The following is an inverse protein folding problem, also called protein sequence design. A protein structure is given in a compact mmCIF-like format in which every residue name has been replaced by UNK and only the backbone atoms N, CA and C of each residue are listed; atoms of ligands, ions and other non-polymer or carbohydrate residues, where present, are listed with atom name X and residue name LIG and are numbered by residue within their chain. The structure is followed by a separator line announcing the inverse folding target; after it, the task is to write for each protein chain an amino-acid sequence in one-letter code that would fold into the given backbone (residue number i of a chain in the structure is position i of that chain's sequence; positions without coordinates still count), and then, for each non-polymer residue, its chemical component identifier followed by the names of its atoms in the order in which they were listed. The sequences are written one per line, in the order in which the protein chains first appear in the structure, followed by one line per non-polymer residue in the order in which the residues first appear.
data_IF_387810974634
#
_entry.id   IF_387810974634
#
_cell.length_a   1.000
_cell.length_b   1.000
_cell.length_c   1.000
_cell.angle_alpha   90.00
_cell.angle_beta   90.00
_cell.angle_gamma   90.00
#
_symmetry.space_group_name_H-M   'P 1'
#
loop_
_entity.id
_entity.type
_entity.pdbx_description
1 polymer ?
#
# COMPACT_ATOMS: atom_id res chain seq x y z
N UNK A 1 -30.20 -1.19 -7.09
CA UNK A 1 -29.10 -2.20 -6.78
C UNK A 1 -27.93 -1.30 -7.43
N UNK A 2 -26.95 -1.44 -6.77
CA UNK A 2 -25.42 -1.11 -7.74
C UNK A 2 -25.27 -2.31 -7.98
N UNK A 3 -24.88 -2.32 -9.56
CA UNK A 3 -24.46 -3.19 -10.44
C UNK A 3 -22.78 -3.62 -10.24
N UNK A 4 -21.95 -4.53 -9.80
CA UNK A 4 -20.73 -4.51 -10.08
C UNK A 4 -19.89 -5.71 -10.96
N UNK A 5 -19.41 -5.03 -12.13
CA UNK A 5 -18.82 -5.53 -13.57
C UNK A 5 -17.34 -5.79 -13.39
N UNK A 6 -16.91 -7.05 -13.91
CA UNK A 6 -15.67 -7.26 -14.16
C UNK A 6 -14.95 -5.73 -14.88
N UNK A 7 -13.85 -5.18 -14.55
CA UNK A 7 -13.29 -4.58 -15.41
C UNK A 7 -11.90 -5.18 -15.55
N UNK A 8 -11.24 -5.36 -16.88
CA UNK A 8 -9.91 -5.58 -17.16
C UNK A 8 -9.17 -4.39 -17.59
N UNK A 9 -8.61 -3.87 -16.97
CA UNK A 9 -7.54 -2.87 -17.43
C UNK A 9 -6.33 -3.42 -18.43
N UNK A 10 -5.78 -2.76 -19.20
CA UNK A 10 -4.36 -3.03 -19.64
C UNK A 10 -3.53 -2.06 -19.16
N UNK A 11 -2.12 -2.69 -20.20
CA UNK A 11 -0.84 -1.80 -19.77
C UNK A 11 -1.20 -0.11 -19.46
N UNK A 12 -1.69 0.33 -21.07
CA UNK A 12 -1.76 1.90 -20.71
C UNK A 12 -3.14 2.12 -19.75
N UNK A 13 -3.72 1.57 -19.16
CA UNK A 13 -4.28 2.15 -18.02
C UNK A 13 -3.86 1.93 -17.19
N UNK A 14 -2.54 1.07 -16.48
CA UNK A 14 -2.03 0.95 -15.33
C UNK A 14 -1.97 2.06 -14.76
N UNK A 15 -1.88 1.94 -13.47
CA UNK A 15 -1.79 2.83 -12.18
C UNK A 15 -0.63 4.04 -12.07
N UNK A 16 0.28 4.23 -13.51
CA UNK A 16 1.21 5.37 -13.67
C UNK A 16 0.97 6.21 -13.22
N UNK A 17 -0.47 6.87 -12.91
CA UNK A 17 -0.85 7.64 -12.25
C UNK A 17 -0.18 8.25 -10.87
N UNK A 18 -0.38 6.99 -10.09
CA UNK A 18 -0.11 6.63 -8.62
C UNK A 18 1.46 6.38 -8.44
N UNK A 19 2.48 6.93 -9.07
CA UNK A 19 3.77 7.10 -8.94
C UNK A 19 4.36 8.79 -8.16
N UNK A 20 5.30 8.36 -7.80
CA UNK A 20 5.84 9.62 -7.41
C UNK A 20 5.84 11.09 -8.55
N UNK A 21 5.71 10.76 -9.80
CA UNK A 21 5.78 11.68 -11.08
C UNK A 21 4.91 12.10 -10.99
N UNK A 22 3.48 11.61 -10.85
CA UNK A 22 2.01 12.10 -11.42
C UNK A 22 1.77 13.20 -10.11
N UNK A 23 2.66 13.30 -8.92
CA UNK A 23 2.64 14.66 -8.11
C UNK A 23 2.97 15.87 -8.38
N UNK A 24 1.77 16.62 -9.02
CA UNK A 24 1.91 17.81 -9.54
C UNK A 24 2.67 18.68 -8.98
N UNK A 25 2.91 18.73 -7.44
CA UNK A 25 3.53 19.42 -6.99
C UNK A 25 5.06 19.36 -6.93
N UNK A 26 5.52 18.06 -7.45
CA UNK A 26 7.08 18.49 -7.49
C UNK A 26 7.70 19.00 -8.72
N UNK A 27 8.58 20.03 -8.39
CA UNK A 27 9.25 20.69 -9.36
C UNK A 27 10.59 19.89 -10.07
N UNK A 28 10.66 19.07 -9.45
CA UNK A 28 11.77 17.52 -9.56
C UNK A 28 10.76 16.29 -9.84
N UNK A 29 10.29 16.25 -10.69
CA UNK A 29 9.53 14.81 -10.92
C UNK A 29 10.41 13.86 -11.48
N UNK A 30 11.45 13.70 -10.77
CA UNK A 30 12.92 13.60 -10.92
C UNK A 30 12.90 12.16 -11.25
N UNK A 31 12.00 11.03 -11.24
CA UNK A 31 11.83 9.88 -12.37
C UNK A 31 11.39 10.25 -13.94
N UNK A 32 10.76 11.17 -13.81
CA UNK A 32 10.42 11.96 -15.68
C UNK A 32 11.44 12.32 -16.15
N UNK A 33 12.66 13.29 -15.53
CA UNK A 33 13.12 14.40 -15.93
C UNK A 33 15.05 13.71 -15.66
N UNK A 34 15.33 12.52 -14.80
CA UNK A 34 16.74 12.57 -14.88
C UNK A 34 16.75 11.68 -15.88
N UNK A 35 17.88 11.60 -16.51
CA UNK A 35 18.82 10.86 -17.23
C UNK A 35 19.45 9.69 -16.35
N UNK A 36 19.61 8.99 -16.96
CA UNK A 36 20.09 7.42 -16.31
C UNK A 36 21.45 7.42 -15.29
N UNK A 37 22.20 8.50 -16.11
CA UNK A 37 23.57 8.90 -15.33
C UNK A 37 23.38 9.74 -14.57
N UNK A 38 22.50 10.24 -13.77
CA UNK A 38 22.03 10.98 -12.71
C UNK A 38 21.79 10.05 -11.46
N UNK A 39 21.77 8.63 -11.68
CA UNK A 39 21.18 7.88 -10.84
C UNK A 39 22.24 6.77 -10.15
N UNK A 40 23.32 6.95 -11.72
CA UNK A 40 24.23 5.71 -11.64
C UNK A 40 23.73 3.93 -12.06
N UNK A 41 25.00 3.65 -11.95
CA UNK A 41 24.25 2.06 -12.41
C UNK A 41 24.04 1.43 -11.60
N UNK A 42 23.74 1.69 -10.62
CA UNK A 42 22.48 1.22 -9.12
C UNK A 42 21.30 2.30 -9.53
N UNK A 43 20.99 3.03 -10.01
CA UNK A 43 19.84 4.02 -8.98
C UNK A 43 18.48 3.74 -9.99
N UNK A 44 18.60 4.37 -11.10
CA UNK A 44 17.15 4.37 -11.69
C UNK A 44 16.47 3.35 -12.53
N UNK A 45 16.75 2.49 -12.79
CA UNK A 45 16.11 1.32 -13.70
C UNK A 45 15.68 0.14 -12.28
N UNK A 46 15.96 0.43 -10.92
CA UNK A 46 16.17 -0.60 -9.95
C UNK A 46 14.43 -0.01 -9.19
N UNK A 47 14.33 1.22 -9.45
CA UNK A 47 13.45 2.10 -8.16
C UNK A 47 12.34 2.54 -9.41
N UNK A 48 12.62 2.53 -10.30
CA UNK A 48 11.13 3.14 -11.69
C UNK A 48 10.60 1.70 -11.11
N UNK A 49 9.20 2.58 -11.32
CA UNK A 49 7.99 1.16 -11.31
C UNK A 49 7.53 1.24 -12.49
N UNK A 50 7.80 -0.09 -13.42
CA UNK A 50 7.36 -0.46 -14.25
C UNK A 50 5.57 -1.01 -14.13
N UNK A 51 4.66 -0.43 -15.06
CA UNK A 51 3.39 -0.91 -14.94
C UNK A 51 3.41 -2.48 -15.60
N UNK A 52 2.59 -3.42 -14.95
CA UNK A 52 2.17 -4.83 -15.67
C UNK A 52 2.37 -4.34 -17.26
N UNK A 53 2.12 -5.53 -17.55
CA UNK A 53 1.84 -5.53 -19.27
C UNK A 53 1.04 -6.64 -19.39
N UNK A 54 0.47 -6.26 -20.73
CA UNK A 54 -0.67 -6.97 -21.11
C UNK A 54 -2.31 -7.07 -19.90
N UNK A 55 -3.17 -7.36 -19.78
CA UNK A 55 -4.51 -7.57 -19.02
C UNK A 55 -4.38 -8.10 -17.37
N UNK A 56 -4.56 -7.39 -16.64
CA UNK A 56 -4.76 -7.58 -15.18
C UNK A 56 -5.79 -7.51 -14.61
N UNK A 57 -6.60 -8.27 -13.80
CA UNK A 57 -7.78 -7.82 -13.10
C UNK A 57 -7.68 -6.60 -11.75
N UNK A 58 -9.09 -6.17 -12.23
CA UNK A 58 -8.64 -4.72 -10.98
C UNK A 58 -10.15 -5.13 -9.83
N UNK A 59 -9.23 -5.09 -8.72
CA UNK A 59 -10.26 -5.32 -7.81
C UNK A 59 -11.01 -3.72 -7.36
N UNK A 60 -12.95 -4.46 -7.29
CA UNK A 60 -13.68 -3.01 -6.58
C UNK A 60 -14.13 -2.64 -5.81
N UNK A 61 -13.47 -1.31 -5.20
CA UNK A 61 -13.69 -1.11 -3.91
C UNK A 61 -14.92 0.15 -4.11
N UNK A 62 -16.03 -0.72 -3.01
CA UNK A 62 -17.10 0.04 -2.05
C UNK A 62 -17.00 0.75 -1.16
N UNK A 63 -17.05 2.10 -0.95
CA UNK A 63 -17.23 2.88 0.44
C UNK A 63 -18.47 3.90 0.58
N UNK A 64 -18.92 3.02 1.97
CA UNK A 64 -20.05 3.82 2.05
C UNK A 64 -20.15 4.31 3.74
N UNK A 65 -21.11 5.67 3.49
CA UNK A 65 -21.13 6.52 5.14
C UNK A 65 -22.35 6.70 5.32
N UNK A 66 -23.04 6.69 6.12
CA UNK A 66 -24.20 7.01 7.07
C UNK A 66 -24.26 8.62 7.53
N UNK A 67 -25.48 9.20 7.26
CA UNK A 67 -25.22 10.74 7.40
C UNK A 67 -26.60 11.25 8.36
N UNK A 68 -26.76 11.30 9.02
CA UNK A 68 -28.26 12.11 9.69
C UNK A 68 -28.04 12.86 10.34
N UNK A 69 -29.18 14.18 9.90
CA UNK A 69 -29.40 15.64 10.91
C UNK A 69 -29.51 15.10 12.41
N UNK A 70 -28.30 15.72 13.24
CA UNK A 70 -28.28 16.24 14.17
C UNK A 70 -27.66 14.59 14.67
N UNK A 71 -27.08 13.59 14.55
CA UNK A 71 -26.24 13.19 14.98
C UNK A 71 -24.48 12.80 14.05
N UNK A 72 -23.77 12.11 15.27
CA UNK A 72 -22.95 11.43 14.48
C UNK A 72 -22.91 10.75 13.16
N UNK A 73 -21.80 11.16 11.89
CA UNK A 73 -21.80 10.30 10.98
C UNK A 73 -21.36 8.63 11.26
N UNK A 74 -21.66 7.93 10.85
CA UNK A 74 -21.50 6.40 11.11
C UNK A 74 -20.00 6.27 10.55
N UNK A 75 -19.53 5.04 10.97
CA UNK A 75 -17.81 5.09 10.32
C UNK A 75 -18.28 4.36 8.57
N UNK A 76 -16.72 4.48 8.25
CA UNK A 76 -17.11 3.99 6.46
C UNK A 76 -17.05 2.68 6.63
N UNK A 77 -18.01 2.04 6.00
CA UNK A 77 -17.82 0.90 5.09
C UNK A 77 -17.30 0.49 4.32
N UNK A 78 -15.83 -0.63 4.46
CA UNK A 78 -15.52 -0.71 3.18
C UNK A 78 -15.39 -2.24 2.85
N UNK A 79 -15.98 -2.53 1.26
CA UNK A 79 -15.49 -3.76 0.95
C UNK A 79 -14.85 -3.63 -0.77
N UNK A 80 -14.34 -4.62 -0.83
CA UNK A 80 -13.76 -5.18 -2.06
C UNK A 80 -14.36 -6.46 -2.87
N UNK A 81 -14.60 -6.43 -3.85
CA UNK A 81 -15.16 -6.78 -4.78
C UNK A 81 -14.13 -7.50 -5.73
N UNK A 82 -13.80 -8.81 -6.15
CA UNK A 82 -13.01 -9.75 -7.23
C UNK A 82 -13.66 -10.12 -8.33
N UNK A 83 -14.29 -9.84 -9.19
CA UNK A 83 -15.37 -10.11 -10.12
C UNK A 83 -14.33 -10.75 -11.13
N UNK A 84 -14.32 -12.32 -11.36
CA UNK A 84 -13.50 -13.10 -12.22
C UNK A 84 -14.07 -14.18 -12.79
N UNK A 85 -14.02 -14.79 -13.99
CA UNK A 85 -15.13 -16.41 -14.15
C UNK A 85 -14.58 -17.50 -13.37
N UNK A 86 -13.00 -17.29 -13.09
CA UNK A 86 -12.35 -18.55 -12.55
C UNK A 86 -11.51 -18.12 -11.41
N UNK A 87 -12.06 -17.12 -10.84
CA UNK A 87 -11.77 -16.34 -9.56
C UNK A 87 -10.55 -17.18 -8.84
N UNK A 88 -11.18 -18.45 -8.86
CA UNK A 88 -10.07 -19.56 -7.72
C UNK A 88 -8.79 -20.16 -8.59
N UNK A 89 -8.61 -20.23 -10.05
CA UNK A 89 -8.02 -20.38 -10.46
C UNK A 89 -6.93 -19.79 -10.22
N UNK A 90 -7.37 -18.51 -10.54
CA UNK A 90 -6.28 -17.29 -10.10
C UNK A 90 -6.26 -17.04 -9.16
N UNK A 91 -6.82 -16.95 -7.67
CA UNK A 91 -6.00 -16.84 -6.63
C UNK A 91 -5.96 -18.42 -5.91
N UNK A 92 -5.47 -18.61 -5.56
CA UNK A 92 -4.87 -20.11 -5.02
C UNK A 92 -4.11 -19.68 -3.45
N UNK A 93 -4.11 -18.60 -3.06
CA UNK A 93 -3.68 -18.53 -1.74
C UNK A 93 -4.50 -17.03 -1.38
N UNK A 94 -4.49 -16.89 0.19
CA UNK A 94 -5.15 -15.71 0.90
C UNK A 94 -4.84 -14.29 -0.49
N UNK A 95 -5.65 -13.87 -0.03
CA UNK A 95 -5.70 -12.02 -0.98
C UNK A 95 -5.71 -11.29 -0.07
N UNK A 96 -4.88 -9.84 0.56
CA UNK A 96 -5.10 -9.17 1.37
C UNK A 96 -5.46 -7.70 0.37
N UNK A 97 -6.34 -7.45 0.39
CA UNK A 97 -7.01 -5.71 0.07
C UNK A 97 -6.84 -4.87 0.94
N UNK A 98 -6.38 -4.06 0.37
CA UNK A 98 -5.80 -2.40 1.35
C UNK A 98 -6.71 -1.72 0.57
N UNK A 99 -7.60 -0.40 0.96
CA UNK A 99 -7.93 0.38 0.67
C UNK A 99 -7.70 1.42 1.28
N UNK A 100 -7.43 2.89 0.84
CA UNK A 100 -6.91 4.33 1.43
C UNK A 100 -7.45 5.20 0.54
N UNK A 101 -7.24 6.38 1.33
CA UNK A 101 -7.37 7.33 0.09
C UNK A 101 -6.36 7.89 -0.77
N UNK A 102 -6.12 8.34 -1.43
CA UNK A 102 -5.24 8.05 -2.75
C UNK A 102 -4.29 9.07 -2.26
N UNK A 103 -4.59 10.17 -1.40
CA UNK A 103 -3.22 11.26 -1.07
C UNK A 103 -2.88 10.54 0.21
N UNK A 104 -3.05 9.83 1.35
CA UNK A 104 -2.11 9.17 1.82
C UNK A 104 -0.95 8.31 0.98
N UNK A 105 -0.86 7.70 -0.01
CA UNK A 105 -0.25 7.03 -0.76
C UNK A 105 0.65 8.29 -1.67
N UNK A 106 0.34 9.15 -2.23
CA UNK A 106 0.53 9.78 -3.03
C UNK A 106 0.73 11.53 -3.43
N UNK A 107 0.60 11.83 -1.96
CA UNK A 107 0.40 13.23 -1.87
C UNK A 107 1.86 13.72 -1.83
N UNK A 108 2.20 14.76 -2.51
CA UNK A 108 3.78 15.16 -2.71
C UNK A 108 4.42 15.60 -1.50
N UNK A 109 3.42 16.27 0.02
CA UNK A 109 4.02 16.23 1.04
C UNK A 109 3.84 15.11 2.44
N UNK A 110 2.35 14.52 2.01
CA UNK A 110 2.19 13.66 2.80
C UNK A 110 2.10 12.04 2.45
N UNK A 111 2.01 11.65 1.08
CA UNK A 111 2.04 10.47 0.79
C UNK A 111 3.29 10.00 1.05
N UNK A 112 2.81 8.10 2.03
CA UNK A 112 3.95 7.79 2.05
C UNK A 112 4.70 6.34 0.97
N UNK A 113 4.08 6.59 -0.09
CA UNK A 113 4.90 5.72 -1.01
C UNK A 113 5.57 6.72 -2.64
N UNK A 114 5.79 7.90 -2.17
CA UNK A 114 6.30 8.40 -2.88
C UNK A 114 7.74 8.99 -3.07
N UNK A 115 8.59 9.72 -3.85
CA UNK A 115 9.83 10.39 -3.17
C UNK A 115 9.27 11.64 -2.30
N UNK A 116 8.80 12.65 -2.94
CA UNK A 116 7.76 13.64 -2.45
C UNK A 116 8.86 14.90 -2.23
N UNK A 117 8.46 15.31 -1.09
CA UNK A 117 8.61 17.27 -0.64
C UNK A 117 10.63 16.54 0.27
N UNK A 118 10.88 15.62 0.45
CA UNK A 118 11.86 15.73 1.48
C UNK A 118 13.02 15.01 0.30
N UNK A 119 12.40 14.57 -0.96
CA UNK A 119 13.60 14.18 -1.60
C UNK A 119 13.57 15.84 -2.86
N UNK A 120 12.94 16.19 -2.62
CA UNK A 120 13.23 17.48 -3.36
C UNK A 120 13.85 18.53 -2.93
N UNK A 121 13.74 19.07 -1.66
CA UNK A 121 14.59 19.24 -0.45
C UNK A 121 15.70 19.07 -0.72
N UNK A 122 16.34 17.42 -0.52
CA UNK A 122 17.95 17.06 -0.32
C UNK A 122 18.14 17.03 -1.24
N UNK A 123 17.51 17.12 -3.08
CA UNK A 123 18.27 16.96 -4.03
C UNK A 123 19.17 18.24 -4.91
N UNK A 124 17.80 19.41 -4.06
CA UNK A 124 18.49 20.98 -4.26
C UNK A 124 19.42 21.32 -3.37
N UNK A 125 19.64 20.66 -2.95
CA UNK A 125 21.36 20.77 -1.69
C UNK A 125 22.20 19.71 -2.24
N UNK A 126 21.84 18.43 -2.74
CA UNK A 126 22.84 17.59 -3.52
C UNK A 126 22.64 17.52 -5.13
N UNK A 127 22.67 18.55 -6.14
CA UNK A 127 22.73 18.06 -7.38
C UNK A 127 23.09 16.63 -8.02
N UNK A 128 24.64 16.33 -7.40
CA UNK A 128 25.24 16.18 -8.34
C UNK A 128 25.22 14.71 -7.61
N UNK A 129 24.66 14.30 -6.53
CA UNK A 129 24.84 12.82 -5.81
C UNK A 129 24.10 11.86 -6.02
N UNK A 130 24.42 10.81 -6.23
CA UNK A 130 23.62 9.53 -6.79
C UNK A 130 22.64 9.57 -6.10
N UNK A 131 21.50 9.02 -6.30
CA UNK A 131 20.39 8.86 -5.97
C UNK A 131 20.43 7.03 -5.71
N UNK A 132 20.64 6.59 -3.97
CA UNK A 132 20.18 5.33 -3.48
C UNK A 132 19.20 5.42 -2.76
N UNK A 133 18.43 4.13 -3.02
CA UNK A 133 17.31 3.56 -1.81
C UNK A 133 16.90 4.36 -0.41
N UNK A 134 18.02 4.48 0.08
CA UNK A 134 18.29 5.69 1.03
C UNK A 134 18.18 6.72 1.40
N UNK A 135 18.09 7.59 -0.02
CA UNK A 135 18.15 8.90 -0.15
C UNK A 135 16.98 9.41 0.80
N UNK A 136 16.55 10.48 1.05
CA UNK A 136 15.94 11.37 1.96
C UNK A 136 14.69 11.59 0.86
N UNK A 137 13.74 11.13 1.29
CA UNK A 137 12.60 10.85 0.39
C UNK A 137 11.34 10.44 1.43
N UNK A 138 9.61 11.02 1.06
CA UNK A 138 8.19 10.72 2.34
C UNK A 138 8.62 9.24 2.66
N UNK A 139 8.48 8.21 1.56
CA UNK A 139 8.93 6.97 1.96
C UNK A 139 9.37 6.43 3.16
N UNK A 140 10.66 7.31 3.45
CA UNK A 140 11.84 7.07 4.32
C UNK A 140 11.46 7.45 6.12
N UNK A 141 10.50 8.82 5.74
CA UNK A 141 10.08 8.76 7.19
C UNK A 141 9.58 8.05 7.94
N UNK A 142 9.58 8.28 9.40
CA UNK A 142 9.81 7.46 10.27
C UNK A 142 8.13 8.46 11.38
N UNK A 143 8.23 7.48 13.04
CA UNK A 143 7.25 7.73 13.15
C UNK A 143 5.55 8.03 13.28
N UNK A 144 5.36 8.32 14.59
CA UNK A 144 3.47 7.94 14.34
C UNK A 144 3.13 8.87 13.15
N UNK A 145 3.52 9.87 13.14
CA UNK A 145 3.21 10.90 11.96
C UNK A 145 3.07 10.64 10.52
N UNK A 146 3.96 9.45 10.27
CA UNK A 146 3.84 8.88 8.85
C UNK A 146 3.17 7.71 8.74
N UNK A 147 2.34 7.17 9.75
CA UNK A 147 1.22 6.20 9.88
C UNK A 147 0.08 6.64 9.06
N UNK A 148 -0.47 6.48 7.96
CA UNK A 148 -1.63 6.59 7.13
C UNK A 148 -3.13 5.60 7.37
N UNK A 149 -4.12 6.21 7.68
CA UNK A 149 -5.11 5.15 8.11
C UNK A 149 -5.46 4.45 6.08
N UNK A 150 -5.87 3.35 6.24
CA UNK A 150 -6.21 2.38 5.57
C UNK A 150 -7.16 1.98 6.10
N UNK A 151 -7.72 0.36 5.40
CA UNK A 151 -8.69 -0.08 5.63
C UNK A 151 -8.44 -1.52 5.19
N UNK A 152 -8.13 -2.75 6.16
CA UNK A 152 -7.59 -4.07 5.31
C UNK A 152 -8.53 -4.96 5.24
N UNK A 153 -8.57 -5.73 4.36
CA UNK A 153 -9.61 -6.83 4.75
C UNK A 153 -8.62 -8.21 4.11
N UNK A 154 -8.73 -9.33 4.61
CA UNK A 154 -8.55 -10.55 4.03
C UNK A 154 -9.03 -12.01 3.74
N UNK A 155 -9.23 -11.92 2.52
CA UNK A 155 -9.39 -12.91 2.24
C UNK A 155 -8.84 -14.63 1.95
N UNK A 156 -9.75 -15.51 2.27
CA UNK A 156 -9.21 -17.22 2.59
C UNK A 156 -8.98 -16.73 0.20
N UNK A 157 -8.14 -18.50 0.40
CA UNK A 157 -8.25 -18.64 -1.04
C UNK A 157 -9.39 -19.39 -1.61
N UNK A 158 -10.37 -19.67 -0.68
CA UNK A 158 -12.11 -19.60 -1.51
C UNK A 158 -12.56 -18.39 -1.39
N UNK A 159 -11.84 -17.80 -1.47
CA UNK A 159 -12.52 -16.26 -1.40
C UNK A 159 -13.93 -15.53 -0.40
N UNK A 160 -13.44 -16.36 0.75
CA UNK A 160 -14.51 -16.08 1.85
C UNK A 160 -13.58 -15.26 2.39
N UNK A 161 -14.53 -14.63 3.22
CA UNK A 161 -13.62 -13.07 3.76
C UNK A 161 -13.57 -13.94 5.25
N UNK A 162 -12.16 -13.74 5.49
CA UNK A 162 -11.47 -13.96 7.23
C UNK A 162 -11.53 -13.17 7.67
N UNK A 163 -11.26 -11.33 7.78
CA UNK A 163 -11.29 -10.17 8.65
C UNK A 163 -11.19 -8.94 7.83
N UNK A 164 -11.70 -8.28 8.63
CA UNK A 164 -11.51 -6.91 7.86
C UNK A 164 -11.74 -5.60 8.94
N UNK A 165 -10.75 -4.70 8.91
CA UNK A 165 -10.96 -3.41 10.19
C UNK A 165 -10.28 -2.22 9.34
N UNK A 166 -10.53 -1.14 9.96
CA UNK A 166 -9.62 -0.05 10.09
C UNK A 166 -8.10 -0.17 10.50
N UNK A 167 -7.25 0.48 9.88
CA UNK A 167 -5.73 0.18 10.64
C UNK A 167 -5.13 1.28 10.11
N UNK A 168 -3.78 1.13 10.64
CA UNK A 168 -2.24 2.63 9.82
C UNK A 168 -1.23 1.52 9.08
N UNK A 169 -1.00 1.77 7.97
CA UNK A 169 0.19 1.62 8.15
C UNK A 169 1.64 2.71 7.29
N UNK A 170 2.34 2.11 7.58
CA UNK A 170 3.79 2.46 6.90
C UNK A 170 4.20 1.82 6.13
N UNK A 171 5.41 2.42 5.00
CA UNK A 171 6.46 2.07 4.46
C UNK A 171 7.58 1.23 5.84
N UNK A 172 7.94 0.31 5.27
CA UNK A 172 9.39 -0.82 6.06
C UNK A 172 10.13 -0.63 5.40
N UNK A 173 11.56 -1.53 6.05
CA UNK A 173 12.78 -1.73 5.76
C UNK A 173 13.40 -0.47 6.47
N UNK A 174 14.93 -0.43 5.34
CA UNK A 174 15.87 0.53 5.11
C UNK A 174 15.91 0.91 3.71
N UNK A 175 17.25 0.13 3.02
CA UNK A 175 17.17 0.51 1.61
C UNK A 175 16.08 -0.02 0.51
N UNK A 176 16.15 -0.98 1.23
CA UNK A 176 14.54 -1.20 -0.09
C UNK A 176 13.71 -0.63 -0.09
N UNK A 177 13.40 0.64 0.93
CA UNK A 177 12.12 1.78 0.86
C UNK A 177 12.28 2.30 -0.23
N UNK A 178 13.15 2.07 -1.04
CA UNK A 178 13.30 3.00 -2.39
C UNK A 178 12.87 2.42 -3.24
N UNK A 179 12.72 0.95 -3.22
CA UNK A 179 12.18 0.51 -4.59
C UNK A 179 10.71 0.48 -4.71
N UNK A 180 10.66 -0.16 -6.02
CA UNK A 180 9.27 0.74 -6.48
C UNK A 180 7.96 -0.48 -5.51
N UNK A 181 8.11 -1.03 -5.52
CA UNK A 181 7.18 -2.29 -4.74
C UNK A 181 8.19 -2.21 -3.38
N UNK A 182 6.95 -1.70 -2.42
CA UNK A 182 7.88 -0.82 -0.84
C UNK A 182 6.94 -2.53 -0.26
N UNK A 183 7.80 -2.31 0.93
CA UNK A 183 7.14 -3.28 2.29
C UNK A 183 5.76 -2.73 2.45
N UNK A 184 5.28 -3.07 3.35
CA UNK A 184 4.38 -2.58 3.95
C UNK A 184 4.09 -2.72 5.25
N UNK A 185 4.48 -2.08 6.54
CA UNK A 185 3.76 -2.69 8.18
C UNK A 185 2.61 -1.76 8.27
N UNK A 186 1.60 -2.55 8.96
CA UNK A 186 0.25 -2.64 9.26
C UNK A 186 0.31 -3.05 10.89
N UNK A 187 -0.77 -2.02 11.03
CA UNK A 187 -0.97 -1.75 12.76
C UNK A 187 -2.57 -1.80 13.14
N UNK A 188 -2.62 -2.57 13.46
CA UNK A 188 -4.10 -2.81 14.62
C UNK A 188 -3.59 -2.01 15.91
N UNK A 189 -4.48 -0.94 15.82
CA UNK A 189 -4.42 0.21 16.82
C UNK A 189 -6.18 0.54 16.78
N UNK A 190 -6.04 1.05 18.53
CA UNK A 190 -7.55 2.12 18.72
C UNK A 190 -7.41 2.98 18.14
N UNK A 191 -6.66 4.00 17.34
CA UNK A 191 -6.84 5.50 16.89
C UNK A 191 -7.53 5.02 15.15
N UNK A 192 -7.37 4.06 15.07
CA UNK A 192 -8.33 3.46 13.61
C UNK A 192 -9.85 2.34 13.88
N UNK A 193 -9.26 1.78 14.73
CA UNK A 193 -10.75 0.67 14.78
C UNK A 193 -10.35 0.33 16.57
N UNK A 194 -11.82 -0.26 17.00
CA UNK A 194 -12.18 -0.12 18.29
C UNK A 194 -11.41 -1.51 19.08
N UNK A 195 -10.78 -2.37 17.78
CA UNK A 195 -9.57 -3.49 17.68
C UNK A 195 -8.13 -3.00 17.90
N UNK A 196 -7.09 -3.57 18.60
CA UNK A 196 -5.94 -3.49 18.69
C UNK A 196 -5.29 -4.21 18.49
N UNK A 197 -5.73 -5.13 17.54
CA UNK A 197 -5.29 -6.69 17.28
C UNK A 197 -6.15 -6.99 15.81
N UNK A 198 -5.31 -7.39 14.59
CA UNK A 198 -5.60 -8.24 14.07
C UNK A 198 -6.34 -9.66 14.41
N UNK A 199 -7.65 -9.91 14.82
CA UNK A 199 -8.07 -11.41 15.29
C UNK A 199 -8.69 -12.14 14.33
N UNK A 200 -7.96 -13.18 13.94
CA UNK A 200 -7.79 -14.02 13.16
C UNK A 200 -6.74 -14.95 12.75
N UNK A 201 -7.05 -16.04 12.34
CA UNK A 201 -6.00 -17.46 12.04
C UNK A 201 -5.10 -17.14 10.94
N UNK A 202 -4.38 -15.83 10.62
CA UNK A 202 -4.01 -15.84 9.57
C UNK A 202 -3.20 -16.92 9.06
N UNK A 203 -2.42 -17.55 10.26
CA UNK A 203 -1.08 -18.51 9.52
C UNK A 203 -1.72 -20.08 10.45
N UNK A 204 -2.44 -20.87 9.51
CA UNK A 204 -2.91 -22.01 10.08
C UNK A 204 -1.85 -23.13 10.85
N UNK A 205 -2.54 -23.72 11.92
CA UNK A 205 -2.29 -24.15 12.91
C UNK A 205 -0.46 -23.64 13.39
N UNK A 206 -0.31 -22.59 13.43
CA UNK A 206 0.34 -22.35 13.88
C UNK A 206 0.37 -21.73 15.49
N UNK A 207 1.02 -22.32 16.34
CA UNK A 207 0.84 -22.16 17.91
C UNK A 207 1.48 -21.08 18.68
N UNK A 208 1.25 -20.34 19.40
CA UNK A 208 2.24 -19.26 20.44
C UNK A 208 3.16 -20.02 20.99
N UNK A 209 4.46 -19.44 21.05
CA UNK A 209 5.54 -20.44 21.62
C UNK A 209 5.78 -20.94 23.42
N UNK A 210 4.71 -20.39 24.47
CA UNK A 210 4.68 -20.83 25.56
C UNK A 210 3.13 -21.32 25.96
N UNK A 211 2.38 -20.86 25.42
CA UNK A 211 0.77 -21.55 25.49
C UNK A 211 0.44 -22.82 25.03
N UNK A 212 1.19 -23.07 23.57
CA UNK A 212 0.77 -23.89 22.70
C UNK A 212 -0.64 -23.44 22.58
N UNK A 213 -1.09 -22.22 22.63
CA UNK A 213 -2.88 -21.66 22.16
C UNK A 213 -2.39 -21.25 20.69
N UNK A 214 -3.69 -21.68 19.66
CA UNK A 214 -3.81 -20.94 18.22
C UNK A 214 -3.08 -19.50 18.54
N UNK A 215 -2.50 -18.89 17.04
CA UNK A 215 -2.52 -17.68 17.15
C UNK A 215 -3.17 -17.31 16.22
N UNK A 216 -3.55 -16.19 17.14
CA UNK A 216 -5.36 -15.46 16.80
C UNK A 216 -4.97 -14.07 16.62
N UNK A 217 -4.16 -13.71 17.21
CA UNK A 217 -4.18 -12.28 17.39
C UNK A 217 -3.00 -11.17 16.79
N UNK A 218 -2.82 -10.72 16.35
CA UNK A 218 -1.32 -9.95 15.52
C UNK A 218 -1.81 -7.94 15.90
N UNK A 219 -0.67 -7.91 16.42
CA UNK A 219 -0.62 -6.36 16.79
C UNK A 219 -0.11 -5.56 15.40
N UNK A 220 0.88 -6.48 14.64
CA UNK A 220 1.10 -5.91 13.19
C UNK A 220 0.94 -6.96 12.19
N UNK A 221 1.14 -6.69 11.26
CA UNK A 221 1.29 -7.44 10.01
C UNK A 221 2.47 -6.86 9.38
N UNK A 222 3.60 -7.48 8.17
CA UNK A 222 4.02 -7.10 6.72
C UNK A 222 3.95 -7.70 6.17
N UNK A 223 4.04 -6.68 5.20
CA UNK A 223 3.45 -7.35 3.55
C UNK A 223 4.40 -7.24 3.04
N UNK A 224 5.35 -7.82 3.02
CA UNK A 224 7.00 -7.99 2.25
C UNK A 224 7.05 -7.66 0.65
N UNK A 225 7.52 -6.53 0.12
CA UNK A 225 7.86 -6.45 -1.13
C UNK A 225 9.27 -7.16 -1.94
N UNK A 226 8.83 -8.54 -1.88
CA UNK A 226 10.25 -9.15 -2.27
C UNK A 226 11.43 -8.41 -2.83
N UNK A 227 11.92 -7.59 -1.30
CA UNK A 227 13.55 -7.19 -1.50
C UNK A 227 14.55 -7.42 -1.14
N UNK A 228 15.42 -8.05 -1.76
CA UNK A 228 16.53 -8.58 -1.02
C UNK A 228 16.39 -9.84 -0.29
N UNK A 229 15.40 -11.09 -0.98
CA UNK A 229 15.10 -12.25 -0.86
C UNK A 229 15.95 -13.20 -1.15
#
# INVERSE_FOLDING_TARGET
PIEIKREVLTSDHSPQRITANNTPQSPLSFIETASDELYGEWGYQRYKWHPPQGEFMKGTVIRAKAFKEGALSSKIATHTYFIEENIQDRFNMPVISISTDKDNFFDYHEGIYILGQYFDSWRKKNPDKNVLGNAPANYNQEGKEWERPIYIEFYEADGSLGFSQAAGVRTHGGFTRGWAQKTLRIYARRDYDEESYFNYEIFPGRKKPESNETLQQFKRLILRGSGND
#
